data_IF_018392028689
#
_entry.id   IF_018392028689
#
_cell.length_a   1.000
_cell.length_b   1.000
_cell.length_c   1.000
_cell.angle_alpha   90.00
_cell.angle_beta   90.00
_cell.angle_gamma   90.00
#
_symmetry.space_group_name_H-M   'P 1'
#
loop_
_entity.id
_entity.type
_entity.pdbx_description
1 polymer ?
#
# COMPACT_ATOMS: atom_id res chain seq x y z
N UNK A 1 5.57 -15.47 -4.58
CA UNK A 1 6.34 -16.40 -5.05
C UNK A 1 5.47 -15.76 -6.56
N UNK A 2 4.28 -15.66 -6.68
CA UNK A 2 4.18 -15.36 -7.93
C UNK A 2 4.41 -13.52 -8.51
N UNK A 3 3.48 -12.81 -7.42
CA UNK A 3 4.20 -11.31 -7.65
C UNK A 3 5.45 -10.72 -7.88
N UNK A 4 6.18 -11.55 -7.23
CA UNK A 4 7.60 -10.98 -7.46
C UNK A 4 8.49 -11.55 -9.06
N UNK A 5 7.46 -13.07 -9.42
CA UNK A 5 8.02 -13.42 -10.47
C UNK A 5 7.12 -12.72 -12.05
N UNK A 6 6.22 -12.00 -11.39
CA UNK A 6 5.58 -10.80 -12.50
C UNK A 6 6.52 -9.68 -12.61
N UNK A 7 6.46 -9.30 -11.16
CA UNK A 7 7.58 -8.08 -11.49
C UNK A 7 9.09 -8.19 -12.31
N UNK A 8 9.62 -8.73 -11.88
CA UNK A 8 10.83 -9.85 -12.68
C UNK A 8 10.42 -9.63 -14.31
N UNK A 9 9.03 -10.06 -14.98
CA UNK A 9 8.73 -10.01 -16.36
C UNK A 9 8.49 -8.48 -16.81
N UNK A 10 8.00 -7.66 -16.24
CA UNK A 10 7.47 -6.11 -16.39
C UNK A 10 8.87 -5.45 -15.98
N UNK A 11 9.94 -5.79 -15.49
CA UNK A 11 11.41 -5.02 -15.58
C UNK A 11 11.97 -5.76 -16.18
N UNK A 12 11.66 -7.11 -17.50
CA UNK A 12 12.64 -7.09 -18.97
C UNK A 12 13.58 -8.35 -18.50
N UNK A 13 13.69 -9.04 -17.04
CA UNK A 13 14.70 -9.88 -16.74
C UNK A 13 14.01 -11.11 -16.79
N UNK A 14 12.86 -11.56 -17.21
CA UNK A 14 11.98 -12.93 -17.91
C UNK A 14 11.00 -12.53 -19.10
N UNK A 15 10.72 -12.79 -19.76
CA UNK A 15 9.76 -13.22 -20.74
C UNK A 15 8.23 -12.59 -20.10
N UNK A 16 7.95 -11.73 -20.81
CA UNK A 16 6.27 -11.32 -20.13
C UNK A 16 5.64 -13.30 -20.56
N UNK A 17 4.41 -13.56 -19.68
CA UNK A 17 3.87 -14.48 -20.03
C UNK A 17 2.91 -14.16 -20.26
N UNK A 18 1.88 -13.46 -19.89
CA UNK A 18 0.39 -12.95 -19.88
C UNK A 18 0.36 -11.28 -19.92
N UNK A 19 -0.74 -11.14 -20.09
CA UNK A 19 -0.97 -9.80 -19.76
C UNK A 19 -0.75 -9.18 -18.04
N UNK A 20 0.11 -8.16 -18.13
CA UNK A 20 0.33 -8.22 -16.28
C UNK A 20 -0.68 -7.33 -15.99
N UNK A 21 -1.59 -6.65 -16.22
CA UNK A 21 -2.94 -6.07 -15.75
C UNK A 21 -3.64 -7.49 -14.88
N UNK A 22 -4.30 -8.38 -16.11
CA UNK A 22 -5.55 -9.58 -15.36
C UNK A 22 -4.30 -10.41 -14.35
N UNK A 23 -2.89 -10.26 -14.49
CA UNK A 23 -2.52 -11.59 -13.49
C UNK A 23 -2.56 -10.80 -12.06
N UNK A 24 -2.36 -9.50 -12.14
CA UNK A 24 -2.94 -8.73 -10.71
C UNK A 24 -4.06 -8.38 -10.16
N UNK A 25 -5.15 -8.47 -11.30
CA UNK A 25 -6.30 -8.78 -10.88
C UNK A 25 -6.46 -10.42 -10.33
N UNK A 26 -6.52 -11.61 -11.19
CA UNK A 26 -6.18 -12.34 -10.44
C UNK A 26 -5.65 -12.79 -9.09
N UNK A 27 -4.42 -12.44 -9.21
CA UNK A 27 -3.72 -12.03 -7.47
C UNK A 27 -4.46 -11.63 -6.39
N UNK A 28 -5.18 -10.51 -6.63
CA UNK A 28 -5.92 -9.40 -5.93
C UNK A 28 -7.06 -10.23 -5.44
N UNK A 29 -7.84 -11.51 -6.69
CA UNK A 29 -8.76 -11.82 -5.85
C UNK A 29 -8.40 -13.56 -4.98
N UNK A 30 -7.57 -13.82 -5.73
CA UNK A 30 -7.06 -15.08 -4.87
C UNK A 30 -6.23 -14.87 -3.52
N UNK A 31 -5.72 -13.63 -3.39
CA UNK A 31 -5.08 -13.06 -2.12
C UNK A 31 -6.22 -12.91 -1.32
N UNK A 32 -8.02 -12.17 -1.79
CA UNK A 32 -9.14 -11.75 -1.22
C UNK A 32 -9.57 -13.44 -0.71
N UNK A 33 -9.97 -14.30 -1.44
CA UNK A 33 -10.16 -15.85 -0.93
C UNK A 33 -9.26 -16.35 -0.24
N UNK A 34 -8.03 -16.43 0.17
CA UNK A 34 -7.29 -16.77 1.04
C UNK A 34 -7.45 -15.73 2.54
N UNK A 35 -7.50 -14.49 2.05
CA UNK A 35 -7.80 -13.56 3.54
C UNK A 35 -9.10 -14.05 4.13
N UNK A 36 -9.71 -14.41 2.94
CA UNK A 36 -11.54 -14.44 3.94
C UNK A 36 -11.25 -15.94 4.31
N UNK A 37 -10.56 -17.07 4.11
CA UNK A 37 -10.76 -18.11 4.79
C UNK A 37 -9.24 -18.10 6.01
N UNK A 38 -8.44 -17.32 6.23
CA UNK A 38 -7.47 -17.34 6.76
C UNK A 38 -7.65 -15.58 7.23
N UNK A 39 -8.32 -14.95 8.23
CA UNK A 39 -8.50 -13.60 8.16
C UNK A 39 -7.37 -12.62 8.96
N UNK A 40 -6.53 -13.69 9.61
CA UNK A 40 -5.26 -13.25 10.58
C UNK A 40 -4.79 -13.37 9.72
N UNK A 41 -3.74 -14.08 7.99
CA UNK A 41 -2.89 -13.67 7.46
C UNK A 41 -2.16 -12.63 7.24
N UNK A 42 -1.55 -11.75 7.56
CA UNK A 42 -0.92 -10.21 7.71
C UNK A 42 -0.04 -10.29 6.58
N UNK A 43 0.33 -11.71 5.65
CA UNK A 43 1.56 -11.55 4.61
C UNK A 43 0.09 -11.50 3.31
N UNK A 44 -0.62 -12.06 3.32
CA UNK A 44 -1.34 -12.06 2.12
C UNK A 44 -2.07 -10.39 2.11
N UNK A 45 -2.74 -10.05 3.30
CA UNK A 45 -2.92 -9.01 3.48
C UNK A 45 -2.15 -7.92 2.76
N UNK A 46 -0.77 -8.03 3.53
CA UNK A 46 0.63 -6.95 2.74
C UNK A 46 0.87 -7.03 1.17
N UNK A 47 0.42 -8.20 0.49
CA UNK A 47 0.60 -8.73 -0.69
C UNK A 47 -1.41 -8.22 -1.41
N UNK A 48 -1.54 -8.40 -0.64
CA UNK A 48 -3.30 -7.87 -1.84
C UNK A 48 -2.91 -5.79 -2.01
N UNK A 49 -2.51 -5.47 -0.64
CA UNK A 49 -2.10 -4.32 -0.81
C UNK A 49 -1.23 -3.70 -1.98
N UNK A 50 -0.23 -4.33 -1.93
CA UNK A 50 0.95 -4.38 -2.84
C UNK A 50 0.32 -4.34 -4.25
N UNK A 51 -0.40 -5.59 -4.44
CA UNK A 51 -0.89 -5.63 -5.84
C UNK A 51 -2.49 -4.69 -6.27
N UNK A 52 -2.88 -4.02 -5.50
CA UNK A 52 -3.63 -2.86 -5.76
C UNK A 52 -3.11 -1.57 -5.95
N UNK A 53 -1.85 -1.39 -5.14
CA UNK A 53 -1.49 0.17 -6.09
C UNK A 53 -0.85 -0.16 -6.76
N UNK A 54 -0.14 -1.47 -7.54
CA UNK A 54 0.35 -1.83 -8.63
C UNK A 54 -0.66 -1.46 -9.82
N UNK A 55 -1.83 -1.54 -9.38
CA UNK A 55 -2.91 -1.77 -10.43
C UNK A 55 -3.47 -0.54 -10.51
N UNK A 56 -3.81 0.35 -9.58
CA UNK A 56 -4.32 1.57 -9.39
C UNK A 56 -3.22 2.46 -8.49
N UNK A 57 -2.43 2.44 -8.17
CA UNK A 57 -1.33 3.35 -8.38
C UNK A 57 -1.17 3.80 -6.28
N UNK A 58 -0.48 4.84 -6.32
CA UNK A 58 -0.36 5.09 -4.72
C UNK A 58 -1.41 6.77 -4.79
N UNK A 59 -1.60 7.13 -5.72
CA UNK A 59 -2.70 8.43 -5.87
C UNK A 59 -4.08 7.94 -5.97
N UNK A 60 -4.58 6.68 -5.55
CA UNK A 60 -5.99 5.88 -5.78
C UNK A 60 -6.66 6.52 -4.90
N UNK A 61 -6.82 7.48 -3.76
CA UNK A 61 -7.35 8.35 -3.22
C UNK A 61 -8.03 9.76 -3.56
N UNK A 62 -7.43 9.82 -4.96
CA UNK A 62 -7.70 11.26 -5.35
C UNK A 62 -8.32 10.97 -6.39
N UNK A 63 -9.49 11.97 -6.68
CA UNK A 63 -10.84 11.81 -7.56
C UNK A 63 -9.70 12.78 -8.88
N UNK A 64 -10.14 12.52 -10.13
CA UNK A 64 -9.01 13.39 -11.49
C UNK A 64 -8.26 13.08 -11.30
N UNK A 65 -7.05 12.73 -10.45
CA UNK A 65 -5.62 12.44 -10.30
C UNK A 65 -4.90 11.07 -10.66
N UNK A 66 -5.24 10.12 -11.59
CA UNK A 66 -4.77 8.79 -11.84
C UNK A 66 -3.35 8.81 -12.14
N UNK A 67 -2.61 8.11 -10.92
CA UNK A 67 -0.77 7.44 -10.85
C UNK A 67 -0.39 7.19 -12.54
N UNK A 68 0.27 8.20 -13.07
CA UNK A 68 1.19 7.40 -14.02
C UNK A 68 1.37 6.52 -13.88
N UNK A 69 2.06 5.49 -13.04
CA UNK A 69 2.66 4.09 -12.42
C UNK A 69 1.68 3.07 -12.68
N UNK A 70 0.27 3.55 -12.23
CA UNK A 70 -0.68 2.87 -12.47
C UNK A 70 -0.76 1.66 -13.82
N UNK A 71 -0.92 0.13 -13.39
CA UNK A 71 -1.04 -0.19 -14.84
C UNK A 71 -2.39 -0.39 -15.40
N UNK A 72 -3.87 0.25 -14.88
CA UNK A 72 -4.92 0.35 -15.25
C UNK A 72 -5.27 1.87 -15.29
N UNK A 73 -4.99 2.01 -16.65
CA UNK A 73 -5.07 3.72 -16.64
C UNK A 73 -6.53 4.69 -16.98
N UNK A 74 -7.64 3.72 -17.35
CA UNK A 74 -8.99 4.30 -17.24
C UNK A 74 -9.70 3.94 -16.13
N UNK A 75 -9.11 3.75 -14.97
CA UNK A 75 -10.11 3.19 -13.72
C UNK A 75 -10.93 3.99 -13.51
N UNK A 76 -12.26 3.41 -13.25
CA UNK A 76 -13.24 4.28 -12.89
C UNK A 76 -12.77 5.38 -11.04
N UNK A 77 -13.38 6.37 -10.43
CA UNK A 77 -12.78 7.04 -9.45
C UNK A 77 -13.22 6.27 -8.08
N UNK A 78 -14.83 5.32 -8.09
CA UNK A 78 -15.43 4.48 -7.59
C UNK A 78 -14.52 3.13 -7.57
N UNK A 79 -14.26 2.63 -8.34
CA UNK A 79 -13.42 1.64 -8.53
C UNK A 79 -11.77 2.37 -7.57
N UNK A 80 -10.92 3.27 -7.88
CA UNK A 80 -9.64 3.55 -6.96
C UNK A 80 -10.17 3.99 -5.81
N UNK A 81 -11.34 4.95 -5.24
CA UNK A 81 -11.16 4.61 -3.83
C UNK A 81 -12.23 3.24 -3.17
N UNK A 82 -12.70 2.40 -3.74
CA UNK A 82 -12.68 1.04 -3.17
C UNK A 82 -11.50 0.34 -3.13
N UNK A 83 -10.58 0.35 -4.27
CA UNK A 83 -9.28 -0.05 -3.79
C UNK A 83 -8.36 0.46 -3.07
N UNK A 84 -8.51 1.77 -2.68
CA UNK A 84 -7.56 2.43 -2.07
C UNK A 84 -8.53 2.14 -0.28
N UNK A 85 -9.03 1.56 -0.15
CA UNK A 85 -10.43 1.25 0.93
C UNK A 85 -9.77 -0.06 1.18
N UNK A 86 -9.70 -0.94 0.39
CA UNK A 86 -9.26 -2.06 0.43
C UNK A 86 -7.91 -2.36 1.09
N UNK A 87 -6.84 -1.24 0.31
CA UNK A 87 -5.57 -1.86 0.59
C UNK A 87 -4.82 -0.96 1.86
N UNK A 88 -5.59 0.18 2.15
CA UNK A 88 -5.38 0.88 3.40
C UNK A 88 -5.69 -0.19 4.62
N UNK A 89 -7.37 -0.25 4.65
CA UNK A 89 -7.42 -1.56 5.78
C UNK A 89 -7.10 -2.79 5.77
N UNK A 90 -6.10 -3.45 4.79
CA UNK A 90 -5.19 -4.55 4.72
C UNK A 90 -4.07 -3.82 5.37
N UNK A 91 -3.78 -2.90 5.43
CA UNK A 91 -2.29 -2.70 6.01
C UNK A 91 -2.22 -1.97 7.33
N UNK A 92 -3.62 -1.42 7.91
CA UNK A 92 -4.06 -1.46 9.61
C UNK A 92 -4.66 -2.89 10.13
N UNK A 93 -4.94 -3.55 9.33
CA UNK A 93 -4.99 -5.12 9.87
C UNK A 93 -3.34 -5.63 10.12
N UNK A 94 -2.58 -5.43 9.17
CA UNK A 94 -1.42 -6.28 9.03
C UNK A 94 -0.53 -5.42 10.16
N UNK A 95 -0.74 -4.53 10.28
CA UNK A 95 -0.36 -3.43 11.51
C UNK A 95 -0.31 -4.00 13.14
N UNK A 96 -1.75 -4.18 13.11
CA UNK A 96 -2.34 -4.14 14.55
C UNK A 96 -2.51 -5.79 14.85
N UNK A 97 -1.90 -6.45 13.66
CA UNK A 97 -2.00 -8.31 13.86
C UNK A 97 -0.20 -8.26 14.58
N UNK A 98 0.28 -7.52 13.63
CA UNK A 98 1.87 -8.02 13.96
C UNK A 98 2.45 -6.83 14.87
N UNK A 99 2.10 -5.78 14.93
CA UNK A 99 2.86 -5.29 16.12
C UNK A 99 2.84 -5.74 17.57
N UNK A 100 3.94 -6.36 18.16
CA UNK A 100 3.81 -6.31 19.59
C UNK A 100 3.43 -5.92 20.39
N UNK A 101 2.16 -6.27 21.46
CA UNK A 101 1.87 -5.37 22.49
C UNK A 101 2.54 -5.55 23.29
N UNK A 102 3.92 -5.53 23.64
CA UNK A 102 5.00 -5.17 24.92
C UNK A 102 6.12 -4.91 24.16
N UNK A 103 6.21 -3.71 24.67
CA UNK A 103 7.70 -3.18 23.86
C UNK A 103 8.73 -4.16 24.20
N UNK A 104 8.98 -4.86 24.75
CA UNK A 104 9.84 -6.10 25.18
C UNK A 104 9.43 -7.29 24.85
N UNK A 105 8.12 -7.52 24.03
CA UNK A 105 8.25 -8.58 23.14
C UNK A 105 9.04 -8.65 21.45
N UNK A 106 9.55 -10.05 21.65
CA UNK A 106 10.36 -10.11 20.40
C UNK A 106 9.72 -10.78 19.21
N UNK A 107 9.99 -9.99 18.39
CA UNK A 107 9.11 -10.13 16.83
C UNK A 107 10.00 -10.91 15.77
N UNK A 108 9.65 -11.56 15.54
CA UNK A 108 10.43 -12.66 14.43
C UNK A 108 10.91 -12.07 13.65
N UNK A 109 12.11 -11.82 12.75
CA UNK A 109 12.60 -11.38 11.35
C UNK A 109 11.47 -11.38 9.96
N UNK A 110 10.48 -12.18 10.36
CA UNK A 110 9.52 -12.30 9.16
C UNK A 110 8.37 -11.25 9.28
N UNK A 111 8.00 -11.47 11.03
CA UNK A 111 6.78 -10.35 11.37
C UNK A 111 7.65 -9.02 11.18
N UNK A 112 8.72 -8.88 11.56
CA UNK A 112 9.47 -7.56 11.28
C UNK A 112 9.72 -6.77 9.25
N UNK A 113 9.97 -7.85 8.84
CA UNK A 113 10.05 -7.13 7.26
C UNK A 113 8.43 -7.65 6.85
N UNK A 114 7.51 -7.76 7.46
CA UNK A 114 5.95 -7.80 6.94
C UNK A 114 5.45 -6.32 7.40
N UNK A 115 5.60 -6.02 8.52
CA UNK A 115 5.37 -4.40 9.36
C UNK A 115 5.90 -3.84 8.43
N UNK A 116 7.40 -3.94 8.00
CA UNK A 116 8.35 -2.67 7.75
C UNK A 116 7.68 -2.11 6.55
N UNK A 117 7.10 -3.40 5.51
CA UNK A 117 6.67 -3.35 4.28
C UNK A 117 5.20 -2.48 4.20
N UNK A 118 4.70 -2.95 5.24
CA UNK A 118 3.15 -2.42 5.27
C UNK A 118 2.74 -1.22 6.03
N UNK A 119 4.06 -0.43 6.82
CA UNK A 119 4.26 1.10 7.09
C UNK A 119 4.70 1.81 5.70
N UNK A 120 5.60 0.85 5.12
CA UNK A 120 6.35 1.84 3.87
C UNK A 120 5.25 2.15 2.88
N UNK A 121 4.62 0.86 2.68
CA UNK A 121 3.56 1.11 1.31
C UNK A 121 2.47 2.26 1.88
N UNK A 122 1.73 2.25 3.14
CA UNK A 122 0.61 3.16 3.89
C UNK A 122 1.37 4.71 3.90
N UNK A 123 2.62 4.58 4.03
CA UNK A 123 3.59 5.63 4.07
C UNK A 123 3.85 6.32 2.56
N UNK A 124 3.43 5.38 1.59
CA UNK A 124 3.70 5.86 0.43
C UNK A 124 2.43 6.41 -0.60
N UNK A 125 1.60 5.95 -0.40
CA UNK A 125 -0.11 6.39 -0.63
C UNK A 125 0.08 7.47 0.06
N UNK A 126 0.31 7.89 1.46
CA UNK A 126 -0.18 9.12 2.14
C UNK A 126 0.73 10.35 1.51
N UNK A 127 2.17 9.67 1.22
CA UNK A 127 2.89 10.95 0.68
C UNK A 127 2.75 11.25 -0.47
N UNK A 128 2.14 10.64 -1.52
CA UNK A 128 1.74 11.01 -3.16
C UNK A 128 0.79 11.76 -3.11
N UNK A 129 -0.27 11.20 -1.70
CA UNK A 129 -1.52 11.63 -1.94
C UNK A 129 -1.42 13.50 -1.62
N UNK A 130 -0.25 13.72 -0.53
CA UNK A 130 -0.42 14.68 0.08
C UNK A 130 0.43 16.12 -0.77
N UNK A 131 1.48 15.22 -1.57
CA UNK A 131 1.77 16.00 -2.87
C UNK A 131 0.88 16.79 -3.76
N UNK A 132 -0.01 16.34 -4.24
CA UNK A 132 -1.38 16.61 -4.70
C UNK A 132 -2.93 17.41 -4.28
N UNK A 133 -2.63 17.52 -2.86
CA UNK A 133 -3.75 17.94 -2.21
C UNK A 133 -3.54 19.37 -2.14
N UNK A 134 -2.40 19.88 -2.72
CA UNK A 134 -2.19 21.15 -2.60
C UNK A 134 -2.65 21.82 -3.89
N UNK A 135 -2.97 20.97 -4.63
CA UNK A 135 -3.89 21.60 -6.10
C UNK A 135 -4.97 21.63 -6.19
N UNK A 136 -5.62 21.55 -5.00
CA UNK A 136 -7.16 21.28 -4.75
C UNK A 136 -8.04 20.08 -5.46
N UNK A 137 -6.97 18.74 -5.15
CA UNK A 137 -7.58 17.60 -5.36
C UNK A 137 -8.59 16.94 -4.32
N UNK A 138 -9.69 17.06 -4.91
CA UNK A 138 -10.65 15.94 -3.78
C UNK A 138 -9.96 14.31 -3.24
N UNK A 139 -10.60 14.13 -2.49
CA UNK A 139 -10.10 13.08 -1.76
C UNK A 139 -11.24 12.44 -1.56
N UNK A 140 -11.42 10.84 -2.46
CA UNK A 140 -12.14 9.69 -2.19
C UNK A 140 -11.42 8.54 -1.26
N UNK A 141 -12.06 8.23 -0.25
CA UNK A 141 -11.62 6.98 0.20
C UNK A 141 -13.12 6.15 0.62
N UNK A 142 -13.84 6.14 0.06
CA UNK A 142 -15.28 5.18 0.50
C UNK A 142 -15.41 4.96 1.59
N UNK A 143 -15.77 6.61 2.50
CA UNK A 143 -16.09 6.88 4.03
C UNK A 143 -15.09 6.45 4.98
N UNK A 144 -13.82 5.99 4.35
CA UNK A 144 -12.64 6.34 5.54
C UNK A 144 -12.83 7.28 6.20
N UNK A 145 -11.80 7.87 7.27
CA UNK A 145 -11.33 8.99 7.59
C UNK A 145 -10.38 9.81 6.86
N UNK A 146 -9.46 9.47 5.98
CA UNK A 146 -8.81 10.46 5.16
C UNK A 146 -9.07 10.95 4.32
N UNK A 147 -10.58 10.83 3.89
CA UNK A 147 -11.64 11.72 3.42
C UNK A 147 -11.50 13.13 3.82
N UNK A 148 -11.39 13.00 5.16
CA UNK A 148 -11.59 14.67 5.96
C UNK A 148 -10.55 14.86 6.44
N UNK A 149 -9.35 14.18 6.07
CA UNK A 149 -7.79 14.75 6.23
C UNK A 149 -7.34 15.45 5.83
N UNK A 150 -6.98 16.61 6.52
CA UNK A 150 -5.87 17.87 5.47
C UNK A 150 -4.63 17.51 5.15
N UNK A 151 -3.73 17.89 4.30
CA UNK A 151 -2.25 17.88 3.38
C UNK A 151 -1.87 17.84 4.75
N UNK A 152 -1.56 18.14 5.77
CA UNK A 152 -0.98 17.97 6.99
C UNK A 152 -1.03 16.99 7.69
N UNK A 153 -2.31 16.42 7.55
CA UNK A 153 -2.65 14.91 8.50
C UNK A 153 -2.13 14.02 7.73
N UNK A 154 -2.09 13.84 5.94
CA UNK A 154 -1.25 13.13 5.42
C UNK A 154 0.09 13.25 5.47
N UNK A 155 1.01 14.32 5.56
CA UNK A 155 2.44 14.66 5.65
C UNK A 155 2.78 14.06 7.25
N UNK A 156 1.83 14.30 8.33
CA UNK A 156 2.30 13.58 9.58
C UNK A 156 1.80 12.04 9.43
N UNK A 157 1.07 11.61 8.73
CA UNK A 157 0.42 10.17 8.63
C UNK A 157 1.95 9.46 8.09
N UNK A 158 2.43 9.80 6.53
CA UNK A 158 3.41 9.76 5.82
C UNK A 158 4.87 9.39 6.74
N UNK A 159 5.05 10.72 7.49
CA UNK A 159 6.12 10.46 8.11
C UNK A 159 6.25 9.83 8.83
N UNK A 160 5.43 9.39 9.62
CA UNK A 160 5.23 8.25 11.25
C UNK A 160 5.14 6.73 10.43
N UNK A 161 4.66 7.06 9.27
CA UNK A 161 5.09 5.11 8.84
C UNK A 161 6.03 4.97 8.25
N UNK A 162 7.19 6.65 7.69
CA UNK A 162 8.25 5.96 7.08
C UNK A 162 8.96 5.81 8.08
N UNK A 163 8.64 6.77 9.50
CA UNK A 163 10.05 6.37 10.94
C UNK A 163 9.11 4.94 11.09
N UNK A 164 8.71 4.27 11.47
CA UNK A 164 8.36 2.77 11.43
C UNK A 164 8.53 2.13 10.69
N UNK A 165 7.95 2.36 9.29
CA UNK A 165 8.96 1.52 8.40
C UNK A 165 10.51 1.07 8.51
N UNK A 166 11.33 2.18 8.52
CA UNK A 166 12.88 2.07 8.69
C UNK A 166 13.18 1.88 10.27
N UNK A 167 12.69 2.01 11.42
CA UNK A 167 12.90 0.97 12.59
C UNK A 167 12.57 -0.34 12.24
N UNK A 168 11.97 -1.00 11.61
CA UNK A 168 11.63 -2.23 11.00
C UNK A 168 12.56 -2.59 9.76
N UNK A 169 13.19 -1.84 9.57
CA UNK A 169 14.93 -2.57 8.61
C UNK A 169 14.43 -1.79 6.82
N UNK A 170 13.69 -0.91 6.99
CA UNK A 170 13.16 -0.50 5.26
C UNK A 170 14.19 1.04 5.30
N UNK A 171 15.33 0.70 4.50
CA UNK A 171 16.72 1.25 4.21
C UNK A 171 15.61 2.72 3.24
N UNK A 172 14.70 2.65 2.73
CA UNK A 172 14.09 3.44 1.53
C UNK A 172 13.11 4.32 2.66
N UNK A 173 12.32 3.46 3.35
CA UNK A 173 11.92 4.18 4.54
C UNK A 173 12.69 4.85 5.13
N UNK A 174 13.46 4.59 5.83
CA UNK A 174 14.79 5.58 6.53
C UNK A 174 14.86 6.75 6.01
N UNK A 175 15.15 6.74 4.81
CA UNK A 175 15.51 7.55 4.28
C UNK A 175 14.53 8.92 3.89
N UNK A 176 13.48 8.63 3.65
CA UNK A 176 12.33 8.98 3.43
C UNK A 176 11.75 9.82 4.83
N UNK A 177 11.72 9.22 5.59
CA UNK A 177 11.61 9.79 7.09
C UNK A 177 12.20 11.17 7.30
N UNK A 178 13.61 11.28 6.95
CA UNK A 178 14.43 12.30 7.38
C UNK A 178 14.53 13.56 6.48
N UNK A 179 13.65 12.79 4.86
CA UNK A 179 12.98 13.94 4.12
C UNK A 179 12.18 14.37 4.42
N UNK A 180 11.30 13.85 4.97
CA UNK A 180 9.82 14.42 5.49
C UNK A 180 9.65 15.12 6.95
N UNK A 181 10.55 15.36 7.76
CA UNK A 181 10.61 15.83 8.69
C UNK A 181 11.23 17.46 8.54
#
# INVERSE_FOLDING_TARGET
>A
MAMQQLEMQMAGLKPLMSEPVEEYHRCVTSLGELIGEHPQYASARNNRAQALRRLYGDTMLLEAHPDPRALVKDSKEDTRAEAASMALGDLEQVVTLLTPRSLYAGISPQACKTLSMAHTQRAAIYHTSAKIINDGATISASGRQEEAWTKMEFEEAASRDFALGGRYGNEVAKGLAVATN
#
